data_IF_697448277863
#
_entry.id   IF_697448277863
#
_cell.length_a   1.000
_cell.length_b   1.000
_cell.length_c   1.000
_cell.angle_alpha   90.00
_cell.angle_beta   90.00
_cell.angle_gamma   90.00
#
_symmetry.space_group_name_H-M   'P 1'
#
loop_
_entity.id
_entity.type
_entity.pdbx_description
1 polymer ?
#
# COMPACT_ATOMS: atom_id res chain seq x y z
N UNK A 1 -16.58 -24.46 -9.84
CA UNK A 1 -15.32 -24.32 -9.89
C UNK A 1 -14.89 -22.94 -8.74
N UNK A 2 -14.17 -22.65 -8.12
CA UNK A 2 -13.45 -21.54 -7.24
C UNK A 2 -12.71 -20.67 -8.24
N UNK A 3 -13.20 -19.58 -7.93
CA UNK A 3 -12.53 -18.12 -7.88
C UNK A 3 -11.69 -17.42 -6.94
N UNK A 4 -11.11 -16.84 -7.07
CA UNK A 4 -10.00 -16.13 -6.41
C UNK A 4 -9.72 -15.07 -7.05
N UNK A 5 -9.84 -13.69 -5.95
CA UNK A 5 -8.99 -12.62 -6.47
C UNK A 5 -8.49 -11.89 -5.02
N UNK A 6 -6.92 -11.66 -5.91
CA UNK A 6 -5.95 -10.97 -5.08
C UNK A 6 -5.75 -9.62 -5.36
N UNK A 7 -5.80 -9.07 -3.76
CA UNK A 7 -5.86 -7.61 -4.41
C UNK A 7 -4.91 -6.60 -3.70
N UNK A 8 -4.20 -6.04 -3.59
CA UNK A 8 -2.63 -5.36 -2.78
C UNK A 8 -3.79 -4.15 -2.12
N UNK A 9 -3.98 -4.20 -0.51
CA UNK A 9 -4.87 -3.56 0.25
C UNK A 9 -4.00 -2.44 1.00
N UNK A 10 -2.88 -2.84 1.49
CA UNK A 10 -1.81 -1.66 2.36
C UNK A 10 -0.87 -1.73 2.07
N UNK A 11 -0.36 -0.58 1.76
CA UNK A 11 1.52 -0.41 1.93
C UNK A 11 2.09 0.52 2.66
N UNK A 12 3.06 0.26 3.59
CA UNK A 12 3.73 1.12 4.08
C UNK A 12 4.96 1.02 3.76
N UNK A 13 5.64 2.28 3.57
CA UNK A 13 7.36 2.18 3.40
C UNK A 13 7.79 2.74 4.78
N UNK A 14 8.61 2.05 5.81
CA UNK A 14 9.01 2.83 6.96
C UNK A 14 10.01 3.43 6.38
N UNK A 15 10.97 3.84 5.53
CA UNK A 15 12.00 4.51 5.09
C UNK A 15 11.54 5.91 4.69
N UNK A 16 10.12 6.04 4.27
CA UNK A 16 9.61 7.16 3.70
C UNK A 16 9.08 8.10 4.92
N UNK A 17 8.76 7.38 5.31
CA UNK A 17 7.87 7.96 6.68
C UNK A 17 8.91 8.42 7.42
N UNK A 18 9.75 8.03 7.78
CA UNK A 18 11.11 8.38 8.30
C UNK A 18 11.42 9.37 8.11
N UNK A 19 11.52 9.71 6.17
CA UNK A 19 12.02 11.17 5.74
C UNK A 19 11.58 11.93 6.11
N UNK A 20 9.98 11.60 5.62
CA UNK A 20 8.92 12.67 5.58
C UNK A 20 8.72 13.14 7.40
N UNK A 21 8.79 12.34 7.98
CA UNK A 21 8.68 13.00 9.62
C UNK A 21 10.10 13.61 10.02
N UNK A 22 11.45 13.53 9.73
CA UNK A 22 12.86 13.83 9.75
C UNK A 22 12.85 15.44 9.20
N UNK A 23 12.65 15.27 8.27
CA UNK A 23 13.08 15.99 6.58
C UNK A 23 11.85 17.41 6.68
N UNK A 24 10.42 17.08 7.21
CA UNK A 24 9.61 17.58 6.45
C UNK A 24 8.32 17.98 7.89
N UNK A 25 8.70 17.00 8.75
CA UNK A 25 7.77 17.04 9.93
C UNK A 25 6.36 16.55 9.74
N UNK A 26 6.22 16.34 8.44
CA UNK A 26 5.00 15.40 7.88
C UNK A 26 4.99 14.21 8.15
N UNK A 27 3.79 13.28 8.49
CA UNK A 27 2.98 12.11 8.53
C UNK A 27 3.12 11.64 7.30
N UNK A 28 3.37 10.50 6.72
CA UNK A 28 3.30 10.17 5.48
C UNK A 28 2.17 9.04 5.48
N UNK A 29 1.08 9.38 4.71
CA UNK A 29 0.07 8.10 4.73
C UNK A 29 0.01 7.61 4.50
N UNK A 30 -0.22 5.84 4.68
CA UNK A 30 -0.04 4.64 4.00
C UNK A 30 -0.58 4.39 2.51
N UNK A 31 -0.07 3.49 1.54
CA UNK A 31 -1.22 3.87 0.66
C UNK A 31 -2.36 2.84 1.28
N UNK A 32 -3.45 2.82 0.40
CA UNK A 32 -4.53 2.09 0.33
C UNK A 32 -5.80 1.98 -0.60
N UNK A 33 -5.73 0.95 -0.82
CA UNK A 33 -6.33 0.64 -2.34
C UNK A 33 -7.80 -0.84 -1.65
N UNK A 34 -7.80 -0.93 -0.63
CA UNK A 34 -9.29 -1.47 0.02
C UNK A 34 -10.42 -1.40 -0.79
N UNK A 35 -10.75 -0.14 -1.29
CA UNK A 35 -12.38 0.07 -1.37
C UNK A 35 -12.88 -0.81 -2.37
N UNK A 36 -12.13 -0.85 -3.57
CA UNK A 36 -12.67 -1.95 -4.66
C UNK A 36 -12.72 -3.40 -3.90
N UNK A 37 -11.49 -3.89 -3.33
CA UNK A 37 -12.21 -5.24 -2.58
C UNK A 37 -13.02 -5.51 -1.82
N UNK A 38 -13.47 -4.69 -0.66
CA UNK A 38 -14.90 -4.84 -0.06
C UNK A 38 -15.79 -4.19 -1.09
N UNK A 39 -15.73 -3.76 -1.63
CA UNK A 39 -16.49 -3.65 -2.74
C UNK A 39 -17.32 -4.96 -3.37
N UNK A 40 -16.15 -5.37 -3.75
CA UNK A 40 -15.97 -6.96 -4.88
C UNK A 40 -16.45 -8.17 -3.48
N UNK A 41 -16.64 -8.02 -2.32
CA UNK A 41 -16.99 -8.67 -1.52
C UNK A 41 -18.66 -8.81 -1.19
N UNK A 42 -18.51 -7.52 -0.98
CA UNK A 42 -20.23 -7.19 -1.33
C UNK A 42 -20.62 -7.55 -2.17
N UNK A 43 -20.67 -7.38 -3.44
CA UNK A 43 -21.43 -7.84 -4.15
C UNK A 43 -21.36 -9.17 -4.87
N UNK A 44 -21.10 -9.98 -4.30
CA UNK A 44 -20.72 -11.43 -4.21
C UNK A 44 -21.52 -11.68 -3.49
N UNK A 45 -21.99 -11.55 -1.92
CA UNK A 45 -22.64 -11.93 -1.22
C UNK A 45 -24.46 -11.64 -1.71
N UNK A 46 -24.07 -9.93 -1.91
CA UNK A 46 -25.64 -9.53 -2.60
C UNK A 46 -26.06 -10.49 -3.44
N UNK A 47 -25.50 -10.92 -4.22
CA UNK A 47 -25.46 -12.14 -5.70
C UNK A 47 -25.63 -13.60 -5.01
N UNK A 48 -25.52 -13.74 -3.84
CA UNK A 48 -25.81 -15.01 -3.29
C UNK A 48 -24.66 -15.92 -3.40
N UNK A 49 -23.37 -15.52 -3.13
CA UNK A 49 -22.44 -16.53 -3.00
C UNK A 49 -21.69 -15.95 -1.80
N UNK A 50 -21.22 -16.98 -1.06
CA UNK A 50 -21.05 -17.03 0.38
C UNK A 50 -18.89 -16.34 -0.13
N UNK A 51 -18.70 -15.38 -0.10
CA UNK A 51 -17.63 -15.20 -0.57
C UNK A 51 -16.42 -15.38 0.83
N UNK A 52 -15.61 -16.15 0.93
CA UNK A 52 -14.54 -16.05 1.79
C UNK A 52 -13.26 -15.19 1.98
N UNK A 53 -13.09 -14.32 3.04
CA UNK A 53 -11.59 -13.48 2.61
C UNK A 53 -10.66 -14.05 3.61
N UNK A 54 -9.46 -13.80 2.97
CA UNK A 54 -8.44 -14.04 4.10
C UNK A 54 -7.31 -12.59 3.68
N UNK A 55 -6.14 -12.48 4.70
CA UNK A 55 -5.54 -11.76 4.45
C UNK A 55 -3.77 -11.99 4.91
N UNK A 56 -2.83 -11.26 3.48
CA UNK A 56 -1.53 -11.83 3.61
C UNK A 56 -0.87 -11.06 3.94
N UNK A 57 -0.03 -11.00 5.05
CA UNK A 57 1.31 -9.82 5.55
C UNK A 57 2.61 -10.15 5.15
N UNK A 58 3.09 -9.48 4.37
CA UNK A 58 4.73 -8.99 3.91
C UNK A 58 5.36 -8.59 4.45
N UNK A 59 6.67 -8.58 4.72
CA UNK A 59 7.51 -7.72 5.20
C UNK A 59 8.54 -8.07 4.48
N UNK A 60 9.00 -7.01 3.76
CA UNK A 60 10.35 -6.98 3.30
C UNK A 60 11.67 -6.16 3.35
N UNK A 61 12.38 -6.18 3.59
CA UNK A 61 13.97 -5.46 3.33
C UNK A 61 14.73 -5.68 2.73
N UNK A 62 15.48 -4.56 1.93
CA UNK A 62 15.90 -4.08 1.25
C UNK A 62 17.15 -3.30 1.34
N UNK A 63 18.41 -3.39 1.28
CA UNK A 63 19.38 -2.18 0.83
C UNK A 63 19.89 -1.92 -0.07
N UNK A 64 19.54 -0.41 -0.13
CA UNK A 64 19.36 -0.04 -1.57
C UNK A 64 20.96 1.19 -1.57
N UNK A 65 21.62 1.41 -2.62
CA UNK A 65 22.78 2.29 -3.31
C UNK A 65 22.06 3.63 -3.38
N UNK A 66 21.53 4.88 -2.83
CA UNK A 66 20.94 5.90 -3.23
C UNK A 66 21.83 6.74 -4.04
N UNK A 67 20.85 6.51 -5.50
CA UNK A 67 21.69 7.41 -6.34
C UNK A 67 20.48 9.00 -6.99
N UNK A 68 20.70 9.64 -7.95
CA UNK A 68 20.09 10.65 -8.30
C UNK A 68 18.30 9.77 -8.02
N UNK A 69 18.27 9.44 -9.56
CA UNK A 69 17.22 8.35 -10.12
C UNK A 69 16.25 8.06 -8.32
N UNK A 70 17.15 7.60 -7.95
CA UNK A 70 16.67 7.23 -6.32
C UNK A 70 16.01 7.90 -5.77
N UNK A 71 16.56 9.28 -5.40
CA UNK A 71 16.05 10.42 -4.76
C UNK A 71 14.78 11.00 -5.38
N UNK A 72 15.33 11.27 -6.86
CA UNK A 72 13.93 11.53 -7.30
C UNK A 72 12.36 10.65 -7.42
N UNK A 73 12.56 9.25 -7.14
CA UNK A 73 11.44 8.61 -6.78
C UNK A 73 11.10 8.73 -5.84
N UNK A 74 11.99 8.95 -4.81
CA UNK A 74 11.10 9.44 -3.53
C UNK A 74 10.56 10.50 -3.20
N UNK A 75 10.73 11.18 -4.18
CA UNK A 75 10.33 12.69 -4.24
C UNK A 75 9.18 12.96 -4.84
N UNK A 76 8.71 11.84 -5.77
CA UNK A 76 7.83 11.79 -6.41
C UNK A 76 6.58 10.59 -5.74
N UNK A 77 6.75 9.95 -4.60
CA UNK A 77 6.31 9.55 -3.67
C UNK A 77 5.99 9.69 -2.40
N UNK A 78 6.51 10.90 -2.96
CA UNK A 78 6.47 11.31 -0.56
C UNK A 78 5.80 12.99 -0.79
N UNK A 79 6.19 13.63 -2.11
CA UNK A 79 5.57 15.05 -2.15
C UNK A 79 4.97 15.10 -3.34
N UNK A 80 3.73 16.00 -3.42
CA UNK A 80 3.39 17.00 -4.31
C UNK A 80 4.21 17.79 -5.64
N UNK A 81 3.87 17.57 -6.44
CA UNK A 81 4.79 17.90 -7.48
C UNK A 81 5.09 19.71 -7.17
N UNK A 82 4.45 19.89 -7.23
CA UNK A 82 4.99 21.98 -6.66
C UNK A 82 6.17 21.83 -5.87
N UNK A 83 6.40 20.56 -4.73
CA UNK A 83 6.93 20.40 -4.10
C UNK A 83 8.24 19.66 -4.65
N UNK A 84 8.94 19.54 -5.50
CA UNK A 84 9.90 18.74 -6.66
C UNK A 84 10.90 19.85 -6.89
N UNK A 85 11.73 20.27 -5.72
CA UNK A 85 12.88 21.21 -6.46
C UNK A 85 13.95 20.57 -5.73
N UNK A 86 15.02 21.47 -6.07
CA UNK A 86 16.67 20.97 -6.05
C UNK A 86 16.40 20.68 -4.59
N UNK A 87 16.67 22.23 -3.24
CA UNK A 87 16.32 22.47 -2.62
C UNK A 87 15.55 21.19 -1.36
N UNK A 88 14.89 20.66 -1.55
CA UNK A 88 13.95 19.35 -0.78
C UNK A 88 14.67 18.25 -2.00
N UNK A 89 15.15 18.09 -2.91
CA UNK A 89 16.16 17.05 -3.41
C UNK A 89 17.45 16.84 -2.50
N UNK A 90 18.01 18.03 -1.90
CA UNK A 90 19.10 18.04 -1.69
C UNK A 90 19.16 17.94 0.12
N UNK A 91 17.80 18.17 0.79
CA UNK A 91 17.79 17.96 2.31
C UNK A 91 17.32 16.52 2.28
N UNK A 92 16.78 16.01 1.13
CA UNK A 92 16.43 14.36 1.50
C UNK A 92 18.08 13.73 1.28
N UNK A 93 18.57 14.00 0.72
CA UNK A 93 20.03 13.39 0.15
C UNK A 93 20.93 13.72 1.30
N UNK A 94 20.94 15.03 2.07
CA UNK A 94 21.87 14.97 3.47
C UNK A 94 21.46 14.19 4.12
N UNK A 95 19.86 14.16 4.57
CA UNK A 95 19.35 12.75 5.71
C UNK A 95 19.42 11.48 5.09
N UNK A 96 19.85 10.96 4.07
CA UNK A 96 20.36 9.59 3.30
C UNK A 96 21.66 9.69 4.24
N UNK A 97 22.79 10.65 3.50
CA UNK A 97 24.03 10.58 3.68
C UNK A 97 24.21 10.39 5.05
N UNK A 98 24.03 11.10 6.04
CA UNK A 98 23.84 10.91 7.23
C UNK A 98 23.57 9.67 7.64
N UNK A 99 22.41 8.42 7.12
CA UNK A 99 22.14 7.59 7.30
C UNK A 99 22.81 6.25 6.68
N UNK A 100 23.58 6.46 5.68
CA UNK A 100 24.68 5.18 5.20
C UNK A 100 25.01 4.14 6.07
N UNK A 101 24.85 3.10 5.90
CA UNK A 101 26.35 2.42 6.47
C UNK A 101 27.28 2.13 5.70
N UNK A 102 28.22 1.36 6.31
CA UNK A 102 29.89 1.69 5.94
C UNK A 102 29.61 1.27 4.20
N UNK A 103 29.16 0.50 3.93
CA UNK A 103 28.78 0.17 2.46
C UNK A 103 28.29 1.23 1.76
N UNK A 104 27.84 2.10 2.15
CA UNK A 104 27.13 3.33 1.48
C UNK A 104 25.56 2.72 0.87
N UNK A 105 24.96 2.00 1.54
CA UNK A 105 23.78 1.77 1.62
C UNK A 105 22.64 2.20 2.73
N UNK A 106 21.30 2.18 2.26
CA UNK A 106 20.41 2.64 3.10
C UNK A 106 19.41 1.10 3.32
N UNK A 107 18.39 1.20 4.53
CA UNK A 107 17.71 -0.26 4.61
C UNK A 107 16.17 0.48 4.12
N UNK A 108 15.71 -0.04 3.16
CA UNK A 108 14.03 0.23 2.81
C UNK A 108 13.33 -1.09 2.80
N UNK A 109 12.26 -0.61 4.31
CA UNK A 109 11.53 -1.36 5.02
C UNK A 109 9.78 -1.50 4.04
N UNK A 110 9.76 -2.29 4.12
CA UNK A 110 8.69 -2.37 3.18
C UNK A 110 7.04 -3.46 3.78
N UNK A 111 6.09 -2.78 4.46
CA UNK A 111 4.91 -3.61 4.70
C UNK A 111 3.78 -3.95 3.96
N UNK A 112 3.02 -4.75 3.36
CA UNK A 112 2.02 -4.82 2.39
C UNK A 112 1.26 -5.66 2.98
N UNK A 113 0.16 -4.89 2.85
CA UNK A 113 -1.26 -6.36 2.98
C UNK A 113 -2.06 -6.66 2.04
N UNK A 114 -2.30 -7.86 1.56
CA UNK A 114 -2.88 -8.74 0.78
C UNK A 114 -4.06 -9.49 0.84
N UNK A 115 -5.33 -8.82 0.54
CA UNK A 115 -7.01 -9.57 1.00
C UNK A 115 -6.91 -10.19 -0.70
N UNK A 116 -7.76 -11.50 0.09
CA UNK A 116 -8.18 -12.49 -0.64
C UNK A 116 -9.47 -12.94 -0.71
N UNK A 117 -10.02 -12.82 -1.54
CA UNK A 117 -11.59 -13.01 -1.90
C UNK A 117 -11.66 -14.52 -2.51
N UNK A 118 -12.36 -15.68 -1.81
CA UNK A 118 -12.42 -16.87 -2.97
C UNK A 118 -14.03 -17.09 -2.65
N UNK A 119 -14.65 -18.07 -3.72
CA UNK A 119 -16.13 -17.64 -3.66
C UNK A 119 -16.15 -18.85 -4.58
N UNK A 120 -16.86 -20.46 -4.49
CA UNK A 120 -17.65 -21.24 -5.53
C UNK A 120 -18.88 -20.54 -6.31
N UNK A 121 -18.05 -20.54 -7.81
CA UNK A 121 -19.53 -20.50 -8.54
C UNK A 121 -20.71 -21.19 -8.79
N UNK A 122 -20.08 -22.25 -8.44
CA UNK A 122 -21.64 -22.96 -8.09
C UNK A 122 -22.58 -23.26 -6.88
N UNK A 123 -22.09 -22.58 -6.07
CA UNK A 123 -22.85 -22.56 -4.60
C UNK A 123 -23.38 -21.32 -4.47
N UNK A 124 -24.79 -20.84 -5.12
CA UNK A 124 -25.54 -19.90 -4.92
C UNK A 124 -26.47 -19.99 -4.23
N UNK A 125 -26.58 -18.32 -3.20
CA UNK A 125 -28.16 -18.79 -2.35
C UNK A 125 -29.16 -17.67 -2.75
N UNK A 126 -30.17 -17.95 -3.15
CA UNK A 126 -30.78 -16.78 -3.34
C UNK A 126 -31.21 -15.86 -2.16
N UNK A 127 -30.72 -14.51 -2.01
CA UNK A 127 -31.13 -13.49 -0.50
C UNK A 127 -32.44 -12.81 -1.25
N UNK A 128 -32.75 -12.17 -0.34
CA UNK A 128 -33.80 -11.19 -0.32
C UNK A 128 -32.83 -9.63 -0.59
N UNK A 129 -33.95 -8.88 -1.34
CA UNK A 129 -33.57 -7.94 -2.46
C UNK A 129 -33.22 -6.76 -0.90
N UNK A 130 -31.87 -6.82 -0.32
CA UNK A 130 -31.67 -5.93 1.00
C UNK A 130 -31.91 -4.30 1.06
N UNK A 131 -32.07 -3.96 -0.32
CA UNK A 131 -32.32 -2.22 -0.45
C UNK A 131 -33.82 -2.18 -0.31
N UNK A 132 -34.51 -2.60 -0.02
CA UNK A 132 -36.48 -2.87 0.78
C UNK A 132 -36.17 -2.71 1.87
N UNK A 133 -35.18 -3.75 2.92
CA UNK A 133 -35.15 -3.87 4.07
C UNK A 133 -34.18 -2.74 4.71
N UNK A 134 -33.73 -1.86 4.15
CA UNK A 134 -32.50 -0.85 4.83
C UNK A 134 -32.99 0.15 4.60
N UNK A 135 -34.08 0.71 5.15
CA UNK A 135 -34.56 2.40 4.68
C UNK A 135 -34.86 2.84 5.59
#
# INVERSE_FOLDING_TARGET
>A
AWCCNTTHLERRNLLREQIMQDVFGRQLTPQWNGRWFFSLFNILFLLGYDPETSYEKLHRETWVTPDEQYIDSLMEHMLPSEEYTQENANKIMQWIQSHLNKDGQIKEITDSTYGRILWDVRNKTIRPDYRTIIK
#
